data_IF_933501561598
#
_entry.id   IF_933501561598
#
_cell.length_a   1.000
_cell.length_b   1.000
_cell.length_c   1.000
_cell.angle_alpha   90.00
_cell.angle_beta   90.00
_cell.angle_gamma   90.00
#
_symmetry.space_group_name_H-M   'P 1'
#
loop_
_entity.id
_entity.type
_entity.pdbx_description
1 polymer ?
#
# COMPACT_ATOMS: atom_id res chain seq x y z
N UNK A 1 -18.46 52.56 -20.90
CA UNK A 1 -19.39 52.76 -20.05
C UNK A 1 -19.94 52.17 -19.46
N UNK A 2 -19.37 52.41 -18.04
CA UNK A 2 -20.72 52.70 -16.85
C UNK A 2 -20.11 51.79 -16.08
N UNK A 3 -19.70 51.54 -14.91
CA UNK A 3 -19.87 51.80 -13.28
C UNK A 3 -20.60 50.87 -12.64
N UNK A 4 -19.88 50.26 -11.64
CA UNK A 4 -19.69 50.17 -10.05
C UNK A 4 -21.25 49.71 -9.76
N UNK A 5 -20.44 48.69 -8.33
CA UNK A 5 -20.78 49.48 -6.97
C UNK A 5 -20.24 48.31 -5.91
N UNK A 6 -19.43 48.90 -5.58
CA UNK A 6 -18.96 47.92 -3.91
C UNK A 6 -19.84 48.39 -2.65
N UNK A 7 -20.31 47.38 -2.38
CA UNK A 7 -20.82 47.32 -0.99
C UNK A 7 -19.85 47.08 0.00
N UNK A 8 -19.73 48.35 1.04
CA UNK A 8 -18.95 47.94 2.44
C UNK A 8 -20.53 47.46 3.34
N UNK A 9 -19.92 46.43 3.83
CA UNK A 9 -20.65 46.53 5.98
C UNK A 9 -19.76 46.16 6.35
N UNK A 10 -19.92 46.99 7.69
CA UNK A 10 -18.55 47.21 8.55
C UNK A 10 -19.88 46.70 10.04
N UNK A 11 -19.73 45.59 10.70
CA UNK A 11 -20.43 45.77 11.59
C UNK A 11 -20.26 45.53 12.82
N UNK A 12 -19.19 46.43 13.66
CA UNK A 12 -18.71 46.54 15.20
C UNK A 12 -20.14 46.21 15.78
N UNK A 13 -19.88 45.09 17.08
CA UNK A 13 -20.24 45.22 18.06
C UNK A 13 -19.38 44.84 18.61
N UNK A 14 -19.13 45.94 20.03
CA UNK A 14 -18.25 45.57 20.86
C UNK A 14 -19.15 45.80 22.53
N UNK A 15 -18.85 44.32 22.99
CA UNK A 15 -19.69 44.17 24.28
C UNK A 15 -18.56 43.94 25.81
N UNK A 16 -19.04 44.98 26.36
CA UNK A 16 -17.99 44.91 27.27
C UNK A 16 -18.56 43.84 28.97
N UNK A 17 -17.90 43.25 29.59
CA UNK A 17 -17.82 43.37 30.72
C UNK A 17 -18.46 41.48 31.58
N UNK A 18 -17.87 41.01 31.94
CA UNK A 18 -17.74 41.13 33.36
C UNK A 18 -16.43 39.84 33.48
N UNK A 19 -15.42 40.22 34.25
CA UNK A 19 -14.07 39.77 35.19
C UNK A 19 -15.16 38.77 35.94
N UNK A 20 -15.25 37.58 36.23
CA UNK A 20 -15.50 36.58 37.17
C UNK A 20 -15.04 35.69 37.48
N UNK A 21 -14.38 35.73 38.64
CA UNK A 21 -13.18 34.99 39.19
C UNK A 21 -13.52 33.84 39.21
N UNK A 22 -12.48 32.95 38.69
CA UNK A 22 -12.49 31.36 38.52
C UNK A 22 -11.53 31.38 39.20
N UNK A 23 -11.38 30.58 40.07
CA UNK A 23 -10.26 30.83 40.79
C UNK A 23 -9.96 29.34 41.98
N UNK A 24 -10.53 28.04 41.71
CA UNK A 24 -10.83 26.90 42.75
C UNK A 24 -11.05 25.90 41.48
N UNK A 25 -11.35 26.17 40.00
CA UNK A 25 -11.27 25.03 39.11
C UNK A 25 -10.39 24.36 38.80
N UNK A 26 -9.22 24.74 39.03
CA UNK A 26 -7.72 24.66 38.40
C UNK A 26 -7.35 23.25 38.73
N UNK A 27 -7.13 23.26 40.44
CA UNK A 27 -6.63 22.16 41.12
C UNK A 27 -7.35 20.91 40.63
N UNK A 28 -8.62 20.49 40.96
CA UNK A 28 -9.23 19.06 40.24
C UNK A 28 -9.05 18.78 39.09
N UNK A 29 -8.60 19.51 38.18
CA UNK A 29 -8.80 19.12 36.86
C UNK A 29 -7.45 19.07 36.63
N UNK A 30 -6.14 19.02 37.33
CA UNK A 30 -4.69 19.21 37.02
C UNK A 30 -4.81 17.59 38.17
N UNK A 31 -5.14 17.11 38.84
CA UNK A 31 -5.40 15.78 39.74
C UNK A 31 -5.66 14.87 39.05
N UNK A 32 -6.80 15.45 38.29
CA UNK A 32 -7.93 14.14 37.36
C UNK A 32 -7.15 13.74 36.16
N UNK A 33 -6.50 14.95 35.60
CA UNK A 33 -5.20 14.46 34.19
C UNK A 33 -3.97 14.02 34.69
N UNK A 34 -3.57 14.07 35.85
CA UNK A 34 -2.44 13.38 36.05
C UNK A 34 -2.89 12.31 36.60
N UNK A 35 -3.38 11.70 37.31
CA UNK A 35 -4.17 10.73 37.46
C UNK A 35 -4.27 9.51 36.20
N UNK A 36 -5.72 10.10 35.52
CA UNK A 36 -5.64 9.66 34.05
C UNK A 36 -3.81 9.69 33.44
N UNK A 37 -3.22 10.40 33.30
CA UNK A 37 -1.98 9.91 32.61
C UNK A 37 -1.24 9.04 33.16
N UNK A 38 -1.23 8.87 34.26
CA UNK A 38 -0.30 7.87 35.11
C UNK A 38 -1.25 6.41 35.32
N UNK A 39 -2.55 6.36 34.94
CA UNK A 39 -3.24 5.06 34.68
C UNK A 39 -2.89 4.82 33.29
N UNK A 40 -3.42 5.39 31.81
CA UNK A 40 -2.95 5.25 30.93
C UNK A 40 -1.80 4.92 30.69
N UNK A 41 -0.88 5.47 31.57
CA UNK A 41 0.75 5.08 31.31
C UNK A 41 1.27 3.78 31.87
N UNK A 42 0.32 3.29 33.21
CA UNK A 42 0.80 2.32 34.07
C UNK A 42 -0.15 0.65 33.22
N UNK A 43 -1.38 1.17 31.94
CA UNK A 43 -1.26 0.43 31.17
C UNK A 43 -0.57 0.33 29.75
N UNK A 44 0.30 1.33 29.71
CA UNK A 44 0.46 0.92 28.34
C UNK A 44 2.06 0.13 28.68
N UNK A 45 2.71 -0.50 29.70
CA UNK A 45 3.64 -1.46 30.16
C UNK A 45 2.71 -2.74 29.51
N UNK A 46 2.59 -2.46 27.95
CA UNK A 46 2.19 -3.83 27.84
C UNK A 46 2.35 -5.23 28.21
N UNK A 47 2.16 -6.06 28.71
CA UNK A 47 2.31 -7.77 29.26
C UNK A 47 2.95 -7.94 27.79
N UNK A 48 3.65 -7.87 27.05
CA UNK A 48 3.78 -8.53 25.58
C UNK A 48 4.27 -10.46 26.50
N UNK A 49 3.20 -10.69 26.66
CA UNK A 49 3.12 -12.13 26.73
C UNK A 49 3.37 -12.51 25.34
N UNK A 50 5.22 -12.81 24.86
CA UNK A 50 5.77 -13.69 23.99
C UNK A 50 5.30 -14.89 24.28
N UNK A 51 4.27 -15.22 23.74
CA UNK A 51 3.63 -16.45 23.69
C UNK A 51 5.29 -17.53 22.92
N UNK A 52 5.68 -18.43 23.47
CA UNK A 52 6.76 -18.90 22.22
C UNK A 52 6.20 -20.10 22.24
N UNK A 53 5.41 -20.23 20.81
CA UNK A 53 4.61 -21.09 20.10
C UNK A 53 4.90 -22.07 20.03
N UNK A 54 6.32 -22.37 20.37
CA UNK A 54 6.65 -24.02 20.51
C UNK A 54 6.72 -24.70 22.09
N UNK A 55 6.62 -23.85 22.73
CA UNK A 55 6.03 -24.24 24.05
C UNK A 55 4.44 -24.45 24.31
N UNK A 56 3.94 -24.12 23.26
CA UNK A 56 2.51 -24.21 23.70
C UNK A 56 2.10 -25.53 22.98
N UNK A 57 0.38 -25.99 23.51
CA UNK A 57 0.31 -27.61 23.36
C UNK A 57 -0.21 -27.85 21.59
N UNK A 58 0.21 -27.97 20.54
CA UNK A 58 -0.08 -28.23 19.34
C UNK A 58 -1.12 -29.12 19.02
N UNK A 59 -2.55 -28.98 18.62
CA UNK A 59 -3.50 -29.53 17.73
C UNK A 59 -3.82 -29.54 16.42
N UNK A 60 -4.33 -31.01 16.20
CA UNK A 60 -4.70 -31.42 14.33
C UNK A 60 -2.78 -31.57 13.96
N UNK A 61 -2.93 -31.12 12.86
CA UNK A 61 -1.73 -31.32 11.88
C UNK A 61 -0.46 -30.60 12.17
N UNK A 62 -0.27 -29.90 13.02
CA UNK A 62 0.79 -29.34 13.40
C UNK A 62 1.57 -30.30 14.69
N UNK A 63 2.91 -30.26 14.19
CA UNK A 63 4.06 -30.98 15.03
C UNK A 63 5.35 -29.91 15.69
N UNK A 64 5.72 -29.92 16.74
CA UNK A 64 6.93 -29.15 17.56
C UNK A 64 8.24 -30.35 16.65
N UNK A 65 9.09 -29.90 15.96
CA UNK A 65 10.33 -30.13 15.05
C UNK A 65 11.41 -29.30 15.70
N UNK A 66 12.51 -30.40 15.85
CA UNK A 66 13.63 -29.54 16.29
C UNK A 66 13.76 -28.60 15.42
N UNK A 67 14.79 -27.61 14.72
CA UNK A 67 15.33 -26.68 14.30
C UNK A 67 16.66 -25.82 15.20
N UNK A 68 17.92 -25.89 14.64
CA UNK A 68 18.55 -25.38 15.51
C UNK A 68 18.58 -23.99 14.34
N UNK A 69 17.75 -23.24 13.42
CA UNK A 69 18.04 -21.79 13.08
C UNK A 69 16.84 -21.13 14.29
N UNK A 70 15.65 -21.85 14.64
CA UNK A 70 14.78 -21.69 14.97
C UNK A 70 15.42 -20.65 16.46
N UNK A 71 15.02 -19.26 17.23
CA UNK A 71 14.94 -19.45 18.67
C UNK A 71 14.16 -20.35 19.54
N UNK A 72 14.92 -20.70 20.15
CA UNK A 72 14.81 -22.28 21.30
C UNK A 72 15.31 -23.34 20.79
N UNK A 73 15.36 -23.35 19.52
CA UNK A 73 16.19 -24.65 19.33
C UNK A 73 15.03 -25.77 18.41
N UNK A 74 13.55 -25.32 18.30
CA UNK A 74 12.58 -25.62 17.70
C UNK A 74 11.68 -25.10 16.65
N UNK A 75 10.35 -25.18 16.19
CA UNK A 75 9.84 -24.71 15.01
C UNK A 75 7.97 -25.51 15.69
N UNK A 76 7.18 -24.94 14.62
CA UNK A 76 6.05 -25.54 14.87
C UNK A 76 5.84 -26.25 12.88
N UNK A 77 6.04 -27.44 13.24
CA UNK A 77 5.65 -27.91 11.80
C UNK A 77 4.59 -28.10 11.29
N UNK A 78 3.51 -28.17 10.32
CA UNK A 78 2.23 -28.09 9.56
C UNK A 78 2.50 -29.27 8.34
N UNK A 79 1.58 -31.02 8.92
CA UNK A 79 1.50 -31.75 7.96
C UNK A 79 0.09 -31.65 7.61
N UNK A 80 0.03 -30.62 6.19
CA UNK A 80 -1.26 -31.08 5.17
C UNK A 80 -1.04 -32.76 5.20
N UNK A 81 -2.51 -32.96 4.45
CA UNK A 81 -2.75 -34.20 3.91
C UNK A 81 -2.33 -34.37 2.38
N UNK A 82 -1.76 -35.27 2.88
CA UNK A 82 -0.72 -35.76 1.46
C UNK A 82 -1.86 -35.89 0.04
N UNK A 83 -1.37 -34.83 -0.35
CA UNK A 83 -2.30 -34.83 -1.83
C UNK A 83 -1.21 -35.42 -3.02
N UNK A 84 -1.47 -36.70 -3.40
CA UNK A 84 -1.71 -37.00 -4.64
C UNK A 84 -1.95 -36.72 -5.87
N UNK A 85 -1.11 -35.86 -6.89
CA UNK A 85 -1.00 -35.35 -7.74
C UNK A 85 -0.87 -34.28 -8.16
N UNK A 86 -0.70 -33.53 -8.57
CA UNK A 86 -0.46 -32.25 -9.65
C UNK A 86 -0.05 -30.78 -9.03
N UNK A 87 0.90 -30.21 -9.34
CA UNK A 87 1.64 -28.89 -9.22
C UNK A 87 0.74 -27.60 -8.91
N UNK A 88 1.00 -27.14 -7.91
CA UNK A 88 0.45 -26.19 -7.26
C UNK A 88 1.18 -25.25 -6.31
N UNK A 89 1.59 -24.07 -7.04
CA UNK A 89 2.82 -23.52 -6.07
C UNK A 89 2.21 -22.87 -4.79
N UNK A 90 3.12 -23.20 -3.66
CA UNK A 90 2.72 -22.62 -1.78
C UNK A 90 3.49 -21.28 -2.02
N UNK A 91 2.62 -20.80 -1.93
CA UNK A 91 4.00 -19.31 -1.27
C UNK A 91 3.31 -19.35 0.46
N UNK A 92 4.32 -19.54 0.63
CA UNK A 92 4.30 -20.24 2.82
C UNK A 92 5.84 -20.60 2.80
N UNK A 93 6.28 -19.79 3.63
CA UNK A 93 7.63 -20.22 4.24
C UNK A 93 7.76 -21.89 4.58
N UNK A 94 8.50 -22.37 4.00
CA UNK A 94 9.01 -24.20 4.08
C UNK A 94 10.14 -24.50 3.12
N UNK A 95 10.81 -24.86 4.05
CA UNK A 95 11.97 -25.86 3.15
C UNK A 95 12.81 -26.37 2.40
N UNK A 96 13.39 -25.49 1.89
CA UNK A 96 14.68 -26.33 0.43
C UNK A 96 14.45 -26.21 -0.41
N UNK A 97 12.69 -26.29 -0.95
CA UNK A 97 12.64 -26.60 -2.78
C UNK A 97 13.13 -25.26 -3.22
N UNK A 98 13.93 -24.78 -3.90
CA UNK A 98 14.28 -23.89 -5.09
C UNK A 98 12.64 -23.53 -5.80
N UNK A 99 12.10 -22.36 -5.15
CA UNK A 99 11.08 -21.92 -6.27
C UNK A 99 11.83 -21.50 -7.64
N UNK A 100 10.81 -22.47 -8.90
CA UNK A 100 11.04 -22.73 -10.09
C UNK A 100 10.75 -21.14 -10.44
N UNK A 101 11.19 -20.04 -10.69
CA UNK A 101 10.72 -19.17 -11.72
C UNK A 101 10.81 -19.15 -12.53
N UNK A 102 10.11 -18.34 -13.48
CA UNK A 102 9.73 -18.37 -14.97
C UNK A 102 10.49 -17.40 -15.60
N UNK A 103 10.96 -16.39 -14.87
CA UNK A 103 11.74 -15.21 -15.58
C UNK A 103 13.18 -14.77 -15.24
N UNK A 104 13.68 -13.71 -16.05
CA UNK A 104 15.20 -13.64 -16.00
C UNK A 104 15.01 -12.97 -14.09
N UNK A 105 15.94 -13.12 -13.66
CA UNK A 105 16.56 -12.62 -12.10
C UNK A 105 16.13 -11.45 -11.82
N UNK A 106 14.73 -10.85 -11.39
CA UNK A 106 15.14 -9.19 -10.96
C UNK A 106 14.11 -8.47 -12.45
N UNK A 107 13.33 -9.93 -12.76
CA UNK A 107 12.14 -9.07 -13.17
C UNK A 107 11.10 -9.75 -12.97
N UNK A 108 9.57 -9.36 -12.97
CA UNK A 108 8.27 -9.88 -13.06
C UNK A 108 8.05 -11.65 -13.09
N UNK A 109 8.40 -12.32 -11.90
CA UNK A 109 8.42 -13.86 -12.11
C UNK A 109 9.67 -14.45 -12.02
N UNK A 110 10.34 -13.33 -12.37
CA UNK A 110 12.28 -13.92 -12.14
C UNK A 110 12.39 -14.03 -10.73
N UNK A 111 13.86 -14.50 -10.28
CA UNK A 111 14.42 -14.78 -9.34
C UNK A 111 14.45 -13.25 -8.37
N UNK A 112 14.09 -13.52 -7.42
CA UNK A 112 13.98 -12.76 -6.20
C UNK A 112 15.35 -12.22 -6.01
N UNK A 113 16.32 -12.86 -5.72
CA UNK A 113 17.70 -13.38 -5.06
C UNK A 113 17.59 -13.71 -3.24
N UNK A 114 15.92 -13.99 -2.96
CA UNK A 114 15.93 -14.04 -1.49
C UNK A 114 15.50 -15.96 -1.13
N UNK A 115 15.29 -16.54 -2.42
CA UNK A 115 15.12 -17.46 -2.23
C UNK A 115 14.00 -17.86 -2.74
N UNK A 116 12.74 -16.63 -3.19
CA UNK A 116 11.27 -16.91 -4.51
C UNK A 116 11.58 -16.56 -5.45
N UNK A 117 10.84 -15.82 -5.65
CA UNK A 117 10.24 -15.10 -7.27
C UNK A 117 9.43 -13.94 -6.82
N UNK A 118 10.37 -12.80 -7.80
CA UNK A 118 9.15 -11.84 -8.28
C UNK A 118 7.34 -11.79 -8.29
N UNK A 119 6.76 -10.95 -7.32
CA UNK A 119 5.15 -11.32 -8.67
C UNK A 119 5.29 -11.01 -9.82
N UNK A 120 4.58 -11.87 -10.42
CA UNK A 120 4.78 -12.00 -12.07
C UNK A 120 3.23 -12.69 -12.25
N UNK A 121 3.05 -12.73 -13.42
CA UNK A 121 1.70 -13.48 -14.14
C UNK A 121 1.41 -15.20 -13.47
N UNK A 122 2.54 -15.72 -13.54
CA UNK A 122 2.29 -17.07 -12.85
C UNK A 122 1.86 -17.38 -11.67
N UNK A 123 2.11 -16.53 -10.35
CA UNK A 123 2.52 -16.53 -8.73
C UNK A 123 1.56 -15.61 -8.47
N UNK A 124 0.50 -14.46 -8.94
CA UNK A 124 -0.36 -13.51 -8.82
C UNK A 124 -1.62 -13.82 -9.63
N UNK A 125 -3.09 -13.37 -8.82
CA UNK A 125 -3.61 -13.50 -9.60
C UNK A 125 -4.61 -14.72 -9.14
N UNK A 126 -5.57 -15.37 -9.69
CA UNK A 126 -6.36 -16.47 -9.15
C UNK A 126 -5.44 -17.58 -9.48
N UNK A 127 -5.53 -18.23 -8.91
CA UNK A 127 -4.64 -19.47 -8.44
C UNK A 127 -5.30 -20.66 -9.26
N UNK A 128 -4.15 -21.34 -10.18
CA UNK A 128 -4.74 -22.21 -11.74
C UNK A 128 -5.71 -22.96 -11.06
N UNK A 129 -6.53 -23.56 -11.58
CA UNK A 129 -7.74 -24.43 -11.08
C UNK A 129 -9.36 -23.92 -10.27
N UNK A 130 -8.67 -22.90 -10.10
CA UNK A 130 -10.12 -22.55 -9.26
C UNK A 130 -11.49 -22.43 -10.41
N UNK A 131 -12.32 -22.98 -9.72
CA UNK A 131 -13.51 -23.03 -10.89
C UNK A 131 -14.28 -21.35 -10.27
N UNK A 132 -14.41 -20.29 -10.90
CA UNK A 132 -15.01 -19.46 -11.27
C UNK A 132 -16.56 -19.22 -11.59
N UNK A 133 -17.21 -18.98 -10.90
CA UNK A 133 -19.05 -18.84 -10.85
C UNK A 133 -19.29 -17.18 -10.76
N UNK A 134 -20.48 -16.94 -11.71
CA UNK A 134 -20.49 -15.61 -12.05
C UNK A 134 -21.40 -14.92 -10.45
N UNK A 135 -20.69 -13.50 -10.26
CA UNK A 135 -21.31 -12.91 -8.81
C UNK A 135 -22.56 -12.48 -9.24
N UNK A 136 -23.34 -12.47 -8.64
CA UNK A 136 -25.09 -12.44 -9.12
C UNK A 136 -25.50 -11.35 -7.95
N UNK A 137 -24.29 -10.94 -7.24
CA UNK A 137 -24.77 -9.49 -6.11
C UNK A 137 -24.78 -8.66 -6.31
N UNK A 138 -25.20 -7.32 -5.41
CA UNK A 138 -25.11 -6.28 -6.09
C UNK A 138 -23.98 -5.33 -6.13
N UNK A 139 -23.49 -4.63 -7.44
CA UNK A 139 -21.99 -3.66 -7.47
C UNK A 139 -21.55 -2.81 -6.21
N UNK A 140 -22.88 -2.52 -5.53
CA UNK A 140 -23.25 -1.68 -4.45
C UNK A 140 -23.03 -2.47 -3.23
N UNK A 141 -21.75 -2.98 -2.69
CA UNK A 141 -21.94 -3.49 -1.44
C UNK A 141 -22.08 -2.67 0.04
N UNK A 142 -23.40 -2.71 0.32
CA UNK A 142 -23.40 -2.49 1.67
C UNK A 142 -23.51 -3.03 3.04
N UNK A 143 -23.42 -4.97 2.98
CA UNK A 143 -23.27 -5.31 4.10
C UNK A 143 -21.79 -5.79 4.86
N UNK A 144 -22.06 -5.17 5.96
CA UNK A 144 -20.40 -5.29 6.64
C UNK A 144 -19.93 -7.47 6.72
N UNK A 145 -18.70 -7.35 6.71
CA UNK A 145 -18.18 -8.78 7.06
C UNK A 145 -18.62 -9.69 6.00
N UNK A 146 -19.30 -9.22 5.00
CA UNK A 146 -19.41 -9.69 3.71
C UNK A 146 -18.05 -10.92 3.06
N UNK A 147 -18.32 -12.00 2.91
CA UNK A 147 -17.47 -12.47 1.92
C UNK A 147 -17.84 -12.98 0.76
N UNK A 148 -17.03 -12.63 -0.63
CA UNK A 148 -17.15 -13.43 -1.83
C UNK A 148 -15.51 -13.67 -2.43
N UNK A 149 -15.92 -14.84 -2.94
CA UNK A 149 -15.19 -16.34 -3.06
C UNK A 149 -15.34 -16.96 -4.13
N UNK A 150 -14.07 -16.66 -4.95
CA UNK A 150 -14.08 -17.80 -6.13
C UNK A 150 -15.22 -17.13 -7.51
N UNK A 151 -15.60 -15.98 -7.84
CA UNK A 151 -16.18 -15.25 -8.32
C UNK A 151 -15.62 -14.53 -9.46
N UNK A 152 -16.31 -14.62 -10.90
CA UNK A 152 -16.23 -13.42 -11.61
C UNK A 152 -17.38 -12.03 -11.67
N UNK A 153 -16.95 -10.93 -10.97
CA UNK A 153 -16.99 -9.95 -11.11
C UNK A 153 -16.72 -8.77 -12.28
N UNK A 154 -18.49 -8.53 -12.97
CA UNK A 154 -18.39 -7.82 -13.52
C UNK A 154 -19.62 -6.63 -13.81
N UNK A 155 -18.93 -5.38 -12.92
CA UNK A 155 -20.02 -4.21 -12.83
C UNK A 155 -20.21 -3.38 -13.89
N UNK A 156 -21.38 -3.09 -14.36
CA UNK A 156 -21.36 -1.75 -15.58
C UNK A 156 -20.26 -0.34 -14.98
N UNK A 157 -20.19 -0.34 -13.62
CA UNK A 157 -19.79 0.93 -13.28
C UNK A 157 -18.62 0.21 -12.26
N UNK A 158 -18.58 0.91 -11.26
CA UNK A 158 -17.60 0.26 -9.94
C UNK A 158 -18.72 -0.86 -9.48
N UNK A 159 -17.08 -1.54 -8.90
CA UNK A 159 -17.72 -2.20 -7.84
C UNK A 159 -17.44 -1.34 -6.39
N UNK A 160 -18.85 -0.95 -5.87
CA UNK A 160 -18.35 -0.02 -4.53
C UNK A 160 -18.77 -0.70 -3.59
N UNK A 161 -17.96 -0.28 -2.53
CA UNK A 161 -17.91 -1.16 -1.41
C UNK A 161 -18.44 0.44 -0.23
N UNK A 162 -19.53 -0.21 0.66
CA UNK A 162 -19.98 1.44 1.61
C UNK A 162 -20.28 -0.25 2.60
N UNK A 163 -19.28 -0.58 3.07
CA UNK A 163 -19.49 -1.62 4.35
C UNK A 163 -18.01 -1.81 4.54
N UNK A 164 -17.81 -2.54 5.90
CA UNK A 164 -16.84 -2.52 6.53
C UNK A 164 -16.08 -4.14 6.63
N UNK A 165 -14.87 -4.23 6.59
CA UNK A 165 -14.58 -6.19 6.63
C UNK A 165 -14.69 -6.67 5.62
N UNK A 166 -15.49 -6.29 4.28
CA UNK A 166 -15.40 -7.02 2.97
C UNK A 166 -14.32 -7.90 2.70
N UNK A 167 -14.40 -8.89 2.08
CA UNK A 167 -13.38 -10.26 2.11
C UNK A 167 -13.91 -10.14 0.41
N UNK A 168 -12.90 -10.15 -0.32
CA UNK A 168 -12.92 -11.02 -1.62
C UNK A 168 -11.69 -11.75 -1.99
N UNK A 169 -11.70 -13.09 -2.22
CA UNK A 169 -10.59 -13.84 -2.69
C UNK A 169 -11.05 -14.95 -3.67
N UNK A 170 -10.29 -15.36 -4.20
CA UNK A 170 -9.63 -15.90 -5.64
C UNK A 170 -10.89 -16.29 -6.69
N UNK A 171 -10.99 -14.31 -6.93
CA UNK A 171 -12.04 -14.20 -7.46
C UNK A 171 -11.29 -13.03 -8.91
N UNK A 172 -11.86 -12.93 -10.02
CA UNK A 172 -11.78 -12.40 -10.89
C UNK A 172 -12.62 -10.94 -11.37
N UNK A 173 -12.27 -10.07 -11.38
CA UNK A 173 -12.94 -8.54 -11.52
C UNK A 173 -12.77 -7.57 -12.71
N UNK A 174 -13.60 -6.78 -13.24
CA UNK A 174 -13.63 -6.42 -14.33
C UNK A 174 -14.06 -4.89 -14.01
N UNK A 175 -13.73 -3.68 -14.20
CA UNK A 175 -14.06 -2.41 -13.92
C UNK A 175 -13.16 -2.00 -12.26
N UNK A 176 -13.47 -0.86 -12.09
CA UNK A 176 -12.81 -0.08 -10.98
C UNK A 176 -13.54 -0.60 -9.55
N UNK A 177 -12.65 -0.44 -8.43
CA UNK A 177 -13.12 -0.66 -7.09
C UNK A 177 -13.00 0.56 -6.43
N UNK A 178 -13.95 0.46 -5.81
CA UNK A 178 -14.10 1.87 -4.90
C UNK A 178 -14.07 1.18 -3.47
N UNK A 179 -13.80 2.21 -2.30
CA UNK A 179 -13.73 2.02 -1.08
C UNK A 179 -14.46 3.01 -0.79
N UNK A 180 -15.75 3.42 -0.47
CA UNK A 180 -15.96 4.77 -0.23
C UNK A 180 -15.91 5.59 0.67
N UNK A 181 -14.43 5.61 1.23
CA UNK A 181 -13.91 6.48 2.50
C UNK A 181 -14.80 7.85 3.06
N UNK A 182 -14.87 8.84 1.70
CA UNK A 182 -15.65 9.76 1.89
C UNK A 182 -16.91 9.88 2.41
N UNK A 183 -17.62 8.70 2.54
CA UNK A 183 -18.58 8.41 3.21
C UNK A 183 -18.65 8.48 4.17
N UNK A 184 -17.40 6.75 5.29
CA UNK A 184 -16.88 6.56 6.32
C UNK A 184 -15.72 5.90 6.03
N UNK A 185 -15.18 6.45 7.19
CA UNK A 185 -13.87 5.96 6.92
C UNK A 185 -13.72 4.89 7.57
N UNK A 186 -15.49 4.28 7.86
CA UNK A 186 -15.08 2.97 8.87
C UNK A 186 -15.71 1.49 7.78
N UNK A 187 -15.24 2.04 6.21
CA UNK A 187 -15.41 0.99 4.85
C UNK A 187 -14.32 0.54 4.90
N UNK A 188 -13.89 -0.71 4.86
CA UNK A 188 -12.66 -1.55 4.78
C UNK A 188 -13.13 -2.58 3.47
N UNK A 189 -11.57 -3.15 2.70
CA UNK A 189 -11.66 -4.22 1.95
C UNK A 189 -10.58 -4.96 1.77
N UNK A 190 -10.45 -6.46 1.82
CA UNK A 190 -9.57 -7.13 1.77
C UNK A 190 -9.68 -7.86 0.57
N UNK A 191 -8.57 -8.05 -0.41
CA UNK A 191 -8.70 -8.91 -1.31
C UNK A 191 -7.64 -9.72 -1.39
N UNK A 192 -7.66 -11.50 -1.47
CA UNK A 192 -6.41 -11.67 -2.04
C UNK A 192 -6.49 -12.57 -3.36
N UNK A 193 -5.38 -13.40 -3.55
CA UNK A 193 -5.84 -14.27 -5.20
C UNK A 193 -6.74 -13.48 -5.93
N UNK A 194 -6.48 -11.87 -6.09
CA UNK A 194 -7.26 -10.95 -7.00
C UNK A 194 -6.80 -11.15 -8.38
N UNK A 195 -7.47 -11.52 -9.64
CA UNK A 195 -7.21 -11.04 -11.22
C UNK A 195 -8.26 -9.49 -11.24
N UNK A 196 -7.45 -8.39 -11.59
CA UNK A 196 -8.28 -7.24 -11.91
C UNK A 196 -8.00 -6.38 -13.15
N UNK A 197 -9.11 -6.43 -13.75
CA UNK A 197 -8.70 -5.38 -14.75
C UNK A 197 -10.08 -4.02 -15.11
N UNK A 198 -9.21 -2.77 -15.09
CA UNK A 198 -10.12 -2.12 -15.12
C UNK A 198 -9.70 -0.92 -16.95
N UNK A 199 -10.83 -0.84 -17.74
CA UNK A 199 -10.33 0.14 -18.79
C UNK A 199 -10.63 1.66 -18.60
N UNK A 200 -9.85 2.62 -18.88
CA UNK A 200 -10.41 4.06 -18.66
C UNK A 200 -9.55 4.79 -17.68
N UNK A 201 -9.35 6.32 -17.29
CA UNK A 201 -8.99 7.43 -16.82
C UNK A 201 -9.56 7.08 -15.57
N UNK A 202 -9.14 6.41 -14.90
CA UNK A 202 -9.61 6.01 -13.09
C UNK A 202 -8.61 5.15 -12.52
N UNK A 203 -8.50 5.32 -11.14
CA UNK A 203 -7.63 4.41 -10.30
C UNK A 203 -8.69 3.23 -10.90
N UNK A 204 -7.97 1.84 -10.74
CA UNK A 204 -8.12 0.36 -11.09
C UNK A 204 -8.83 -0.12 -9.20
N UNK A 205 -8.05 0.26 -8.10
CA UNK A 205 -8.86 0.34 -6.87
C UNK A 205 -8.43 1.41 -6.41
N UNK A 206 -9.23 2.34 -5.62
CA UNK A 206 -9.28 3.65 -5.27
C UNK A 206 -9.63 3.88 -4.05
N UNK A 207 -9.62 5.04 -3.45
CA UNK A 207 -10.48 5.66 -1.82
C UNK A 207 -9.39 5.26 -0.67
N UNK A 208 -9.58 4.02 -0.63
CA UNK A 208 -8.60 3.26 0.28
C UNK A 208 -8.88 2.61 1.56
N UNK A 209 -8.31 2.13 2.66
CA UNK A 209 -8.47 0.87 3.93
C UNK A 209 -8.69 0.01 2.60
N UNK A 210 -7.92 -0.16 2.36
CA UNK A 210 -7.74 -1.92 1.67
C UNK A 210 -6.30 -2.13 1.71
N UNK A 211 -6.36 -3.84 2.04
CA UNK A 211 -5.50 -4.47 1.77
C UNK A 211 -5.75 -5.65 0.75
N UNK A 212 -4.52 -5.80 -0.37
CA UNK A 212 -4.42 -6.39 -1.30
C UNK A 212 -3.35 -7.13 -1.14
N UNK A 213 -3.32 -8.58 -1.62
CA UNK A 213 -2.21 -9.55 -1.38
C UNK A 213 -2.39 -10.40 -2.63
N UNK A 214 -1.56 -10.96 -2.93
CA UNK A 214 -0.94 -11.62 -4.74
C UNK A 214 -2.18 -11.21 -5.49
N UNK A 215 -2.53 -10.00 -5.47
CA UNK A 215 -2.75 -9.89 -6.34
C UNK A 215 -2.24 -9.72 -8.18
N UNK A 216 -2.79 -9.54 -9.27
CA UNK A 216 -2.41 -9.13 -10.76
C UNK A 216 -3.30 -8.39 -11.01
N UNK A 217 -3.17 -6.92 -11.22
CA UNK A 217 -4.12 -5.99 -11.23
C UNK A 217 -3.05 -5.15 -12.51
N UNK A 218 -4.30 -4.57 -13.67
CA UNK A 218 -4.36 -3.89 -14.81
C UNK A 218 -5.10 -3.14 -14.93
N UNK A 219 -4.32 -2.05 -16.03
CA UNK A 219 -5.41 -1.14 -16.42
C UNK A 219 -5.51 0.06 -15.61
N UNK A 220 -6.62 1.25 -15.94
CA UNK A 220 -6.35 2.22 -14.68
C UNK A 220 -5.19 3.35 -14.84
N UNK A 221 -5.51 4.39 -14.62
CA UNK A 221 -4.09 5.03 -14.57
C UNK A 221 -3.18 4.91 -13.58
N UNK A 222 -3.75 4.86 -12.14
CA UNK A 222 -3.28 4.14 -11.48
C UNK A 222 -3.44 2.53 -10.72
N UNK A 223 -2.84 1.33 -10.48
CA UNK A 223 -3.36 0.39 -10.07
C UNK A 223 -3.99 0.17 -8.92
N UNK A 224 -3.27 1.03 -7.75
CA UNK A 224 -3.67 1.57 -6.52
C UNK A 224 -3.58 2.97 -5.85
N UNK A 225 -4.58 3.46 -5.76
CA UNK A 225 -4.89 5.14 -5.42
C UNK A 225 -5.37 4.97 -4.21
N UNK A 226 -4.65 5.72 -2.81
CA UNK A 226 -5.00 6.28 -1.83
C UNK A 226 -4.99 7.74 -1.85
N UNK A 227 -6.09 8.02 -1.35
CA UNK A 227 -7.06 9.53 -1.18
C UNK A 227 -6.75 9.67 0.37
N UNK A 228 -7.15 10.92 0.94
CA UNK A 228 -6.95 11.66 1.78
C UNK A 228 -7.66 11.10 3.11
N UNK A 229 -8.88 10.29 2.83
CA UNK A 229 -9.92 9.60 4.00
C UNK A 229 -9.22 8.16 3.92
N UNK A 230 -7.89 7.80 3.62
CA UNK A 230 -7.94 6.55 3.99
C UNK A 230 -6.84 6.46 5.64
N UNK A 231 -7.23 5.21 5.48
CA UNK A 231 -6.25 5.30 6.98
C UNK A 231 -5.06 4.52 6.64
N UNK A 232 -5.49 3.81 5.77
CA UNK A 232 -4.38 2.49 5.58
C UNK A 232 -4.35 1.88 4.20
N UNK A 233 -3.43 1.72 2.79
CA UNK A 233 -3.56 0.90 1.87
C UNK A 233 -2.27 -0.06 1.81
N UNK A 234 -2.39 -1.29 1.66
CA UNK A 234 -1.27 -2.24 1.28
C UNK A 234 -1.29 -2.86 0.31
N UNK A 235 -0.60 -2.95 -0.25
CA UNK A 235 -0.49 -4.14 -1.56
C UNK A 235 0.65 -4.99 -1.35
N UNK A 236 0.75 -6.31 -1.15
CA UNK A 236 1.72 -6.45 -1.35
C UNK A 236 1.77 -8.58 -1.57
N UNK A 237 2.99 -8.68 -2.00
CA UNK A 237 3.15 -10.24 -3.29
C UNK A 237 2.48 -9.64 -4.75
N UNK A 238 2.54 -8.81 -5.48
CA UNK A 238 1.52 -8.23 -6.11
C UNK A 238 2.38 -8.02 -6.94
N UNK A 239 1.07 -8.36 -8.35
CA UNK A 239 1.90 -7.90 -9.85
C UNK A 239 0.74 -6.70 -10.24
N UNK A 240 1.35 -5.07 -10.38
CA UNK A 240 0.71 -4.22 -11.08
C UNK A 240 1.75 -3.80 -13.06
N UNK A 241 0.54 -3.60 -13.64
CA UNK A 241 1.17 -3.66 -14.87
C UNK A 241 0.36 -3.22 -16.08
N UNK A 242 0.70 -2.50 -17.41
CA UNK A 242 -0.30 -2.25 -18.43
C UNK A 242 -0.98 -1.44 -17.75
N UNK A 243 -1.07 -0.41 -17.38
CA UNK A 243 -1.71 0.81 -17.13
C UNK A 243 -2.50 1.03 -18.63
N UNK A 244 -4.03 1.38 -18.25
CA UNK A 244 -4.49 2.76 -19.56
C UNK A 244 -3.84 3.64 -20.00
N UNK A 245 -3.67 4.06 -21.24
CA UNK A 245 -3.24 5.40 -21.56
C UNK A 245 -4.38 5.78 -22.56
N UNK A 246 -4.68 7.02 -22.23
CA UNK A 246 -5.64 7.73 -23.40
C UNK A 246 -4.62 7.89 -24.81
N UNK A 247 -5.75 8.76 -25.23
CA UNK A 247 -4.84 8.37 -27.28
C UNK A 247 -3.48 9.26 -26.92
N UNK A 248 -4.38 10.42 -26.02
CA UNK A 248 -3.94 12.33 -26.15
C UNK A 248 -4.28 12.82 -24.61
N UNK A 249 -3.67 13.64 -24.77
CA UNK A 249 -3.47 14.67 -23.51
C UNK A 249 -2.57 14.42 -22.83
N UNK A 250 -2.52 15.17 -21.94
CA UNK A 250 -1.32 15.21 -20.39
C UNK A 250 -1.71 14.23 -19.16
N UNK A 251 -1.26 13.25 -19.72
CA UNK A 251 -1.66 11.96 -18.52
C UNK A 251 -0.50 11.35 -17.76
N UNK A 252 -0.58 11.48 -16.37
CA UNK A 252 -0.10 11.45 -15.43
C UNK A 252 -0.01 9.68 -14.69
N UNK A 253 0.34 8.57 -15.17
CA UNK A 253 -0.31 7.26 -15.08
C UNK A 253 1.48 6.77 -14.07
N UNK A 254 1.07 5.91 -13.06
CA UNK A 254 1.45 5.26 -12.43
C UNK A 254 1.38 3.93 -11.71
N UNK A 255 2.16 3.12 -11.25
CA UNK A 255 1.73 1.33 -10.69
C UNK A 255 0.80 2.07 -9.41
N UNK A 256 1.63 2.86 -8.17
CA UNK A 256 0.53 2.59 -7.10
C UNK A 256 0.99 4.50 -6.97
N UNK A 257 -0.70 5.01 -6.19
CA UNK A 257 -0.21 6.72 -5.69
C UNK A 257 -0.59 6.74 -4.14
N UNK A 258 0.02 7.93 -3.72
CA UNK A 258 -0.46 8.09 -2.44
C UNK A 258 -0.51 9.63 -2.66
N UNK A 259 -2.12 10.36 -2.21
CA UNK A 259 -1.82 11.74 -1.94
C UNK A 259 -2.10 12.48 -0.35
N UNK A 260 -1.54 12.22 -0.27
CA UNK A 260 -1.54 12.25 1.61
C UNK A 260 -2.67 11.88 2.26
N UNK A 261 -2.80 12.10 3.77
CA UNK A 261 -3.69 12.04 4.67
C UNK A 261 -4.45 13.15 5.62
N UNK A 262 -5.56 13.13 5.61
CA UNK A 262 -6.23 14.04 6.22
C UNK A 262 -7.06 13.01 7.56
N UNK A 263 -6.83 11.94 7.81
CA UNK A 263 -6.46 10.84 8.78
C UNK A 263 -5.66 10.19 9.55
N UNK A 264 -5.94 9.62 10.52
CA UNK A 264 -4.58 9.24 11.06
C UNK A 264 -4.73 7.78 10.78
N UNK A 265 -3.36 7.33 10.32
CA UNK A 265 -2.93 6.41 9.95
C UNK A 265 -2.76 5.08 10.78
N UNK A 266 -3.37 3.85 10.28
CA UNK A 266 -3.39 2.87 11.12
C UNK A 266 -2.90 0.98 10.87
N UNK A 267 -2.26 1.35 9.47
CA UNK A 267 -1.60 0.42 9.11
C UNK A 267 0.12 0.11 10.08
N UNK A 268 0.24 -1.51 9.94
CA UNK A 268 1.45 -1.80 10.09
C UNK A 268 2.25 -2.75 9.08
N UNK A 269 3.51 -2.14 8.84
CA UNK A 269 4.19 -2.72 8.15
C UNK A 269 4.95 -4.32 8.58
N UNK A 270 5.22 -5.56 7.33
CA UNK A 270 5.80 -6.47 8.10
C UNK A 270 7.34 -6.34 8.99
N UNK A 271 7.37 -5.19 9.12
CA UNK A 271 8.78 -5.38 10.12
C UNK A 271 8.23 -4.38 11.43
N UNK A 272 6.87 -4.51 11.75
CA UNK A 272 6.54 -3.40 12.39
C UNK A 272 6.66 -2.09 12.95
N UNK A 273 6.66 -1.37 11.78
CA UNK A 273 6.44 -0.15 11.94
C UNK A 273 4.89 -0.21 11.93
N UNK A 274 4.23 0.78 12.81
CA UNK A 274 3.29 0.76 13.19
C UNK A 274 2.68 2.23 12.45
N UNK A 275 1.46 2.44 12.55
CA UNK A 275 0.41 3.86 12.10
C UNK A 275 1.52 4.25 10.76
N UNK A 276 1.12 2.98 9.37
CA UNK A 276 1.46 3.20 8.14
C UNK A 276 0.82 3.72 7.39
N UNK A 277 0.61 4.69 6.66
CA UNK A 277 -0.59 4.79 5.63
C UNK A 277 -0.28 4.43 4.74
N UNK A 278 0.62 3.87 4.35
CA UNK A 278 1.06 3.28 2.54
C UNK A 278 2.27 2.42 2.89
N UNK A 279 2.07 1.12 2.36
CA UNK A 279 2.44 -0.49 2.85
C UNK A 279 2.77 -1.05 1.34
N UNK A 280 3.36 -1.12 0.45
CA UNK A 280 4.14 -1.85 -0.51
C UNK A 280 4.67 -2.78 -0.08
N UNK A 281 4.75 -3.85 -0.07
CA UNK A 281 5.63 -5.24 -0.31
C UNK A 281 6.27 -5.90 -0.99
N UNK A 282 6.73 -6.27 -1.17
CA UNK A 282 7.31 -7.88 -2.42
C UNK A 282 6.81 -7.67 -3.50
N UNK A 283 6.33 -6.40 -4.01
CA UNK A 283 5.74 -6.84 -5.15
C UNK A 283 6.11 -6.07 -6.38
N UNK A 284 5.87 -6.50 -7.43
CA UNK A 284 6.55 -6.38 -9.06
C UNK A 284 5.85 -4.71 -9.38
N UNK A 285 5.65 -3.66 -9.18
CA UNK A 285 5.00 -2.29 -9.46
C UNK A 285 5.98 -1.95 -10.70
N UNK A 286 4.98 -1.88 -11.88
CA UNK A 286 5.46 -1.54 -13.34
C UNK A 286 4.16 -0.34 -13.87
N UNK A 287 4.88 0.34 -14.21
CA UNK A 287 4.56 1.65 -14.71
C UNK A 287 5.00 1.65 -16.41
N UNK A 288 4.12 0.87 -17.07
CA UNK A 288 4.72 0.32 -18.58
C UNK A 288 4.00 1.13 -20.06
N UNK A 289 3.19 2.20 -19.56
CA UNK A 289 2.32 2.68 -20.47
C UNK A 289 3.23 3.53 -21.39
N UNK A 290 2.96 3.09 -22.69
CA UNK A 290 3.52 3.93 -23.67
C UNK A 290 3.11 5.47 -23.31
N UNK A 291 4.28 6.35 -23.29
CA UNK A 291 4.48 7.42 -24.17
C UNK A 291 3.18 7.87 -25.31
N UNK A 292 2.07 8.85 -24.90
CA UNK A 292 0.70 9.25 -25.82
C UNK A 292 1.51 10.00 -27.02
N UNK A 293 0.58 10.22 -27.92
CA UNK A 293 0.96 11.41 -28.97
C UNK A 293 0.78 12.60 -28.70
N UNK A 294 0.48 13.39 -27.16
CA UNK A 294 0.74 14.60 -26.62
C UNK A 294 1.88 14.74 -25.78
N UNK A 295 2.42 13.21 -25.37
CA UNK A 295 3.68 13.63 -24.40
C UNK A 295 3.17 12.56 -23.02
N UNK A 296 1.88 12.37 -22.91
CA UNK A 296 1.77 12.14 -21.54
C UNK A 296 1.99 10.57 -21.46
N UNK A 297 2.47 10.17 -20.20
CA UNK A 297 2.54 8.50 -19.81
C UNK A 297 2.87 8.40 -18.27
N UNK A 298 4.00 7.68 -18.20
CA UNK A 298 3.88 7.33 -16.62
C UNK A 298 4.99 8.21 -16.35
N UNK A 299 4.10 8.48 -14.89
CA UNK A 299 5.19 9.69 -13.75
C UNK A 299 6.45 8.90 -13.05
N UNK A 300 5.57 7.36 -12.56
CA UNK A 300 6.54 6.31 -11.57
C UNK A 300 5.63 5.43 -11.62
N UNK A 301 6.68 4.04 -10.88
CA UNK A 301 6.16 3.19 -10.61
C UNK A 301 5.51 3.31 -8.92
N UNK A 302 5.71 3.97 -8.29
CA UNK A 302 5.33 4.59 -6.60
C UNK A 302 5.11 6.41 -6.94
N UNK A 303 4.34 6.68 -6.96
CA UNK A 303 3.88 8.30 -7.14
C UNK A 303 3.32 8.76 -5.38
N UNK A 304 4.08 8.84 -4.72
CA UNK A 304 4.00 9.16 -3.35
C UNK A 304 4.04 11.30 -3.55
N UNK A 305 2.84 11.62 -3.23
CA UNK A 305 2.87 13.23 -3.57
C UNK A 305 2.14 14.00 -2.04
N UNK A 306 2.62 15.12 -1.50
CA UNK A 306 2.06 15.29 -0.39
C UNK A 306 0.70 16.18 -0.63
N UNK A 307 0.02 16.17 -1.93
CA UNK A 307 -0.93 17.28 -2.48
C UNK A 307 -2.11 17.57 -1.35
N UNK A 308 -3.11 16.76 -1.11
CA UNK A 308 -4.43 16.96 -0.18
C UNK A 308 -3.70 16.91 1.58
N UNK A 309 -2.79 16.66 1.65
CA UNK A 309 -2.17 16.22 3.37
C UNK A 309 -1.13 15.82 3.62
N UNK A 310 -0.32 15.52 4.58
CA UNK A 310 0.95 15.26 4.55
C UNK A 310 0.98 13.45 4.30
N UNK A 311 2.25 12.95 4.19
CA UNK A 311 2.30 11.57 4.34
C UNK A 311 3.10 11.00 5.51
N UNK A 312 2.08 10.97 6.53
CA UNK A 312 2.86 10.35 8.17
C UNK A 312 3.38 9.18 8.06
N UNK A 313 3.53 8.13 6.84
CA UNK A 313 4.13 6.89 7.61
C UNK A 313 3.86 6.11 6.02
N UNK A 314 5.00 5.75 5.35
CA UNK A 314 4.89 4.90 4.19
C UNK A 314 6.19 3.82 4.40
N UNK A 315 5.32 2.57 3.96
CA UNK A 315 6.47 1.49 4.17
C UNK A 315 6.56 0.60 2.78
N UNK A 316 7.83 1.40 1.87
CA UNK A 316 8.27 0.38 0.44
C UNK A 316 9.34 -0.66 1.00
N UNK A 317 8.74 -1.96 1.07
CA UNK A 317 9.95 -3.02 1.13
C UNK A 317 9.86 -3.65 0.28
N UNK A 318 11.28 -4.53 -0.34
CA UNK A 318 11.50 -5.37 -0.68
C UNK A 318 10.89 -5.50 -2.68
N UNK A 319 10.79 -4.70 -2.58
CA UNK A 319 9.76 -3.95 -4.15
C UNK A 319 10.93 -4.43 -5.33
N UNK A 320 10.26 -4.85 -6.68
CA UNK A 320 10.70 -5.01 -8.12
C UNK A 320 10.22 -3.58 -8.65
N UNK A 321 11.02 -2.62 -9.36
CA UNK A 321 10.50 -1.24 -9.27
C UNK A 321 11.15 -1.37 -11.05
N UNK A 322 10.10 -1.07 -11.87
CA UNK A 322 10.75 -1.58 -13.38
C UNK A 322 10.97 0.09 -13.86
N UNK A 323 12.35 0.02 -15.00
CA UNK A 323 12.55 1.45 -15.53
C UNK A 323 11.28 1.59 -16.33
N UNK A 324 10.73 2.89 -16.30
CA UNK A 324 9.99 3.27 -17.27
C UNK A 324 10.81 4.38 -17.98
N UNK A 325 10.84 4.00 -19.60
CA UNK A 325 11.49 4.97 -20.50
C UNK A 325 10.56 6.58 -20.35
N UNK A 326 9.48 6.48 -20.32
CA UNK A 326 8.54 8.04 -20.12
C UNK A 326 8.85 8.78 -19.04
N UNK A 327 8.91 7.88 -17.99
CA UNK A 327 8.58 8.73 -16.60
C UNK A 327 10.61 9.74 -16.33
N UNK A 328 9.73 10.59 -15.14
CA UNK A 328 11.24 11.53 -14.85
C UNK A 328 12.18 10.66 -13.62
N UNK A 329 11.21 10.20 -13.10
CA UNK A 329 11.89 9.11 -11.85
C UNK A 329 10.96 7.86 -12.52
N UNK A 330 11.81 6.96 -10.98
CA UNK A 330 10.59 5.59 -11.00
C UNK A 330 9.43 6.06 -9.82
N UNK A 331 10.28 6.41 -8.94
CA UNK A 331 9.38 7.37 -7.52
C UNK A 331 9.46 8.46 -7.02
N UNK A 332 8.36 9.06 -6.12
CA UNK A 332 7.96 9.83 -5.57
C UNK A 332 8.14 9.43 -4.58
N UNK A 333 8.93 10.47 -3.79
CA UNK A 333 8.88 9.93 -2.29
C UNK A 333 8.17 10.68 -0.78
N UNK A 334 7.23 11.24 -1.49
CA UNK A 334 6.25 11.80 -0.58
C UNK A 334 6.15 13.62 -0.58
N UNK A 335 7.26 14.04 -1.24
CA UNK A 335 7.64 15.70 -0.42
C UNK A 335 5.99 16.64 -2.14
N UNK A 336 5.56 17.27 -1.42
CA UNK A 336 4.75 18.38 -2.53
C UNK A 336 5.00 19.59 -2.12
N UNK A 337 5.01 20.82 -2.83
CA UNK A 337 5.25 22.34 -1.87
C UNK A 337 4.20 22.92 -0.88
N UNK A 338 3.06 21.91 -0.73
CA UNK A 338 1.71 22.09 -0.24
C UNK A 338 2.39 21.99 1.43
N UNK A 339 2.80 19.96 1.69
CA UNK A 339 2.74 19.04 2.60
C UNK A 339 4.59 18.57 2.29
N UNK A 340 4.58 17.88 3.52
CA UNK A 340 5.50 16.75 3.84
C UNK A 340 5.42 15.57 4.10
N UNK A 341 6.68 14.56 4.07
CA UNK A 341 6.29 13.30 4.02
C UNK A 341 7.30 13.13 5.30
N UNK A 342 6.83 12.34 5.92
CA UNK A 342 7.87 11.90 7.57
C UNK A 342 7.60 10.14 7.27
N UNK A 343 8.42 9.62 8.43
CA UNK A 343 8.27 8.32 8.64
C UNK A 343 8.41 7.32 7.31
N UNK A 344 8.57 7.69 5.44
CA UNK A 344 9.18 7.47 4.76
C UNK A 344 10.02 6.30 4.95
N UNK A 345 9.79 5.00 4.54
CA UNK A 345 10.88 3.96 4.27
C UNK A 345 10.70 3.16 3.08
N UNK A 346 12.00 3.66 2.56
CA UNK A 346 12.44 2.49 1.67
C UNK A 346 13.56 1.69 1.82
N UNK A 347 13.00 0.81 1.75
CA UNK A 347 14.46 -0.56 2.31
C UNK A 347 13.95 -1.67 1.18
N UNK A 348 15.24 -2.19 1.16
CA UNK A 348 15.68 -3.86 -0.11
C UNK A 348 15.12 -3.63 -0.94
N UNK A 349 14.98 -2.27 -1.80
CA UNK A 349 13.82 -2.49 -2.73
C UNK A 349 14.87 -2.49 -4.33
N UNK A 350 14.44 -3.26 -5.08
CA UNK A 350 15.39 -3.12 -6.65
C UNK A 350 15.01 -2.26 -7.47
N UNK A 351 15.57 -1.90 -8.46
CA UNK A 351 15.54 -0.68 -9.34
C UNK A 351 16.05 -1.08 -10.27
N UNK A 352 14.97 -1.32 -11.49
CA UNK A 352 15.34 -1.84 -12.66
C UNK A 352 16.46 -0.50 -13.41
N UNK A 353 17.53 -0.11 -14.17
CA UNK A 353 18.09 0.40 -15.04
C UNK A 353 17.59 0.92 -16.29
N UNK A 354 16.93 0.14 -16.43
CA UNK A 354 16.55 0.10 -17.84
C UNK A 354 17.51 1.30 -18.93
N UNK A 355 17.40 1.37 -19.87
CA UNK A 355 17.53 2.56 -21.35
C UNK A 355 18.33 3.61 -20.67
N UNK A 356 17.91 4.27 -19.32
CA UNK A 356 18.28 5.64 -18.90
C UNK A 356 19.37 5.09 -18.10
N UNK A 357 19.33 3.80 -17.38
CA UNK A 357 20.28 3.87 -16.72
C UNK A 357 20.43 4.06 -15.49
N UNK A 358 19.29 4.95 -14.73
CA UNK A 358 18.87 5.27 -13.75
C UNK A 358 17.55 5.10 -13.43
N UNK A 359 16.79 3.85 -13.90
CA UNK A 359 14.96 3.75 -13.63
C UNK A 359 14.72 4.69 -14.49
N UNK A 360 14.09 5.65 -13.74
CA UNK A 360 13.39 7.07 -14.84
C UNK A 360 14.64 7.91 -15.11
N UNK A 361 14.48 8.88 -16.30
CA UNK A 361 15.18 9.83 -16.88
C UNK A 361 16.19 10.85 -15.82
N UNK A 362 15.98 11.01 -15.08
CA UNK A 362 16.51 12.17 -14.38
C UNK A 362 17.33 11.07 -13.19
N UNK A 363 16.48 10.12 -12.14
CA UNK A 363 17.04 9.05 -11.30
C UNK A 363 15.84 8.24 -10.96
N UNK A 364 16.37 7.16 -9.95
CA UNK A 364 15.21 6.22 -8.96
C UNK A 364 14.20 6.96 -8.21
N UNK A 365 14.64 8.37 -7.65
CA UNK A 365 13.87 8.94 -6.81
C UNK A 365 13.68 10.35 -7.07
N UNK A 366 12.47 11.23 -6.78
CA UNK A 366 13.30 12.21 -6.09
C UNK A 366 11.25 12.92 -4.86
N UNK A 367 12.03 13.91 -4.15
CA UNK A 367 10.84 14.03 -3.20
C UNK A 367 11.20 13.64 -2.25
N UNK A 368 12.25 12.56 -1.62
CA UNK A 368 12.50 12.26 -0.56
C UNK A 368 13.65 12.90 0.25
N UNK A 369 13.22 13.14 1.65
CA UNK A 369 13.74 14.18 2.30
C UNK A 369 14.46 13.42 3.53
N UNK A 370 15.94 12.88 3.67
CA UNK A 370 16.69 12.68 4.70
C UNK A 370 16.44 13.67 6.31
N UNK A 371 16.08 14.94 5.62
CA UNK A 371 16.01 15.67 7.28
C UNK A 371 15.16 15.68 8.05
N UNK A 372 13.86 14.44 7.44
CA UNK A 372 12.27 14.62 7.96
C UNK A 372 12.46 13.54 8.81
N UNK A 373 11.61 13.58 9.73
CA UNK A 373 11.33 12.80 10.68
C UNK A 373 11.10 11.20 10.76
N UNK A 374 12.36 10.36 10.97
CA UNK A 374 12.22 8.88 10.45
C UNK A 374 11.91 8.73 8.90
N UNK A 375 12.34 9.75 7.76
CA UNK A 375 12.84 9.10 6.38
C UNK A 375 14.25 8.12 6.80
N UNK A 376 13.65 6.85 6.14
CA UNK A 376 15.07 6.03 5.67
C UNK A 376 15.20 5.58 4.21
N UNK A 377 16.41 5.13 4.03
CA UNK A 377 16.33 5.09 2.90
C UNK A 377 17.87 3.94 2.93
N UNK A 378 17.42 2.22 3.37
CA UNK A 378 18.39 1.46 3.01
C UNK A 378 18.47 0.77 2.30
N UNK A 379 19.73 0.26 2.01
CA UNK A 379 20.09 -0.94 0.78
C UNK A 379 18.72 -1.50 -0.15
N UNK A 380 18.49 -0.27 -1.11
CA UNK A 380 17.94 -0.22 -2.19
C UNK A 380 19.11 0.00 -3.32
N UNK A 381 18.68 -0.90 -4.32
CA UNK A 381 19.71 -1.24 -5.64
C UNK A 381 18.86 -1.26 -6.71
N UNK A 382 20.31 -1.41 -7.47
CA UNK A 382 20.00 -1.50 -8.94
C UNK A 382 19.84 -2.99 -9.45
N UNK A 383 19.09 -3.07 -10.21
CA UNK A 383 19.09 -4.79 -10.24
C UNK A 383 20.52 -5.53 -10.91
N UNK A 384 21.62 -4.97 -11.34
CA UNK A 384 23.34 -4.88 -11.14
C UNK A 384 23.70 -5.04 -9.93
N UNK A 385 22.95 -4.81 -9.17
CA UNK A 385 23.36 -5.44 -7.82
C UNK A 385 24.41 -3.80 -7.08
N UNK A 386 24.31 -2.94 -7.57
CA UNK A 386 24.85 -1.75 -7.44
C UNK A 386 24.19 -1.07 -6.77
N UNK A 387 24.81 -0.65 -5.16
CA UNK A 387 23.52 0.42 -4.48
C UNK A 387 23.46 2.00 -4.78
N UNK A 388 22.30 2.05 -4.59
CA UNK A 388 21.46 3.70 -4.73
C UNK A 388 21.84 4.67 -3.07
N UNK A 389 22.72 5.41 -3.54
CA UNK A 389 22.88 6.39 -2.58
C UNK A 389 22.32 7.63 -2.92
N UNK A 390 21.48 7.53 -1.67
CA UNK A 390 20.51 9.21 -1.91
C UNK A 390 22.05 9.99 -0.80
N UNK A 391 22.05 11.12 -1.71
CA UNK A 391 22.82 12.19 -0.80
C UNK A 391 21.77 13.33 0.23
N UNK A 392 22.51 14.11 1.08
CA UNK A 392 21.49 15.22 1.80
C UNK A 392 20.48 15.82 0.76
N UNK A 393 20.86 15.89 -0.35
CA UNK A 393 19.93 16.96 -1.07
C UNK A 393 18.91 16.44 -1.80
N UNK A 394 17.86 15.57 -1.55
CA UNK A 394 17.18 15.68 -2.20
C UNK A 394 16.92 14.38 -2.89
N UNK A 395 17.55 14.17 -4.09
CA UNK A 395 17.61 12.99 -4.47
C UNK A 395 18.77 12.31 -4.35
N UNK A 396 18.29 10.66 -5.09
CA UNK A 396 18.84 9.45 -4.92
C UNK A 396 19.54 9.49 -6.27
N UNK A 397 20.70 8.42 -6.62
CA UNK A 397 21.27 8.64 -8.00
C UNK A 397 22.01 6.85 -7.77
#
# INVERSE_FOLDING_TARGET
>A
MSNSTVGKLKGFIASKGKRTKIAVAGGAAVVVAVAGYLLVSSYASGFFVSVDPENATVTGNASVVADASASGGKAVQFTGPASTGGGGGTGGGGTGGTATCTGSANTPGGSDGMGGCWPGSNNTGVPSGTALSAYTGSCTITTNNLTIDAKTINCPGDLLVRASNVIITRSKITGHVVVDTDVSQGYSLSMTDIEIHADGDLPVVYNGNVNILRANISGGHNALECQEHSSHCSLRDSWVHDQWQAPTGDTHLGGVAHFGEQVACTGTGTNGMTAVCFDIEHSSVVCDAPVNASGGGCTGDINMIAHYGPIPGAFIYKNLLSANVGASYCTYGGEAPENGATRIVYQDNIFQRGTNSKCGSYGPVTGFKFSHAGNLWTNNKYNDGSTITCTAADECL
#
